data_IF_439582780218
#
_entry.id   IF_439582780218
#
_cell.length_a   1.000
_cell.length_b   1.000
_cell.length_c   1.000
_cell.angle_alpha   90.00
_cell.angle_beta   90.00
_cell.angle_gamma   90.00
#
_symmetry.space_group_name_H-M   'P 1'
#
loop_
_entity.id
_entity.type
_entity.pdbx_description
1 polymer ?
#
# COMPACT_ATOMS: atom_id res chain seq x y z
N UNK A 1 6.81 -14.49 -7.87
CA UNK A 1 6.82 -13.04 -8.10
C UNK A 1 7.97 -12.88 -7.55
N UNK A 2 8.86 -11.64 -8.25
CA UNK A 2 9.75 -11.24 -7.60
C UNK A 2 9.38 -9.99 -6.50
N UNK A 3 9.95 -10.28 -5.17
CA UNK A 3 9.25 -9.66 -4.08
C UNK A 3 10.11 -8.27 -4.41
N UNK A 4 8.85 -7.01 -4.30
CA UNK A 4 9.32 -5.43 -4.70
C UNK A 4 10.27 -5.26 -3.52
N UNK A 5 11.80 -5.48 -3.59
CA UNK A 5 12.17 -4.54 -2.65
C UNK A 5 12.81 -3.14 -2.78
N UNK A 6 11.62 -2.00 -2.12
CA UNK A 6 11.61 -0.91 -1.72
C UNK A 6 12.84 -0.33 -0.98
N UNK A 7 14.07 0.47 -1.23
CA UNK A 7 14.74 1.26 -0.13
C UNK A 7 13.94 2.28 0.81
N UNK A 8 14.03 2.86 1.92
CA UNK A 8 13.60 3.69 2.39
C UNK A 8 13.01 4.82 1.98
N UNK A 9 13.72 5.64 1.35
CA UNK A 9 13.05 6.82 0.15
C UNK A 9 12.12 6.53 -0.96
N UNK A 10 11.95 5.41 -1.54
CA UNK A 10 11.23 4.76 -2.41
C UNK A 10 10.09 4.26 -1.77
N UNK A 11 10.03 4.10 -0.89
CA UNK A 11 8.84 3.48 -0.15
C UNK A 11 8.21 4.71 0.42
N UNK A 12 9.08 5.66 1.00
CA UNK A 12 8.29 6.71 1.48
C UNK A 12 7.71 7.69 0.20
N UNK A 13 8.31 7.85 -0.90
CA UNK A 13 7.77 8.84 -1.73
C UNK A 13 6.22 7.69 -2.69
N UNK A 14 6.13 6.05 -2.40
CA UNK A 14 5.09 5.45 -2.61
C UNK A 14 3.85 5.48 -2.06
N UNK A 15 4.17 5.90 -0.46
CA UNK A 15 3.27 6.31 0.16
C UNK A 15 2.51 7.85 0.09
N UNK A 16 3.45 8.39 -0.40
CA UNK A 16 3.00 10.13 -0.81
C UNK A 16 2.05 9.32 -2.18
N UNK A 17 2.36 8.82 -3.02
CA UNK A 17 2.09 8.83 -4.51
C UNK A 17 0.61 7.97 -3.82
N UNK A 18 0.14 7.29 -2.97
CA UNK A 18 -1.03 6.51 -2.51
C UNK A 18 -1.88 7.18 -2.04
N UNK A 19 -1.35 7.80 -0.94
CA UNK A 19 -2.31 8.88 -0.55
C UNK A 19 -3.07 10.54 -0.94
N UNK A 20 -2.17 10.49 -1.74
CA UNK A 20 -2.53 11.95 -2.39
C UNK A 20 -2.65 11.82 -3.73
N UNK A 21 -2.59 10.41 -4.32
CA UNK A 21 -3.21 10.31 -5.73
C UNK A 21 -2.16 11.06 -6.80
N UNK A 22 -2.14 11.10 -8.20
CA UNK A 22 -1.29 11.94 -8.97
C UNK A 22 -0.81 13.75 -8.60
N UNK A 23 1.15 12.93 -8.03
CA UNK A 23 1.97 14.31 -7.68
C UNK A 23 2.91 15.03 -8.32
N UNK A 24 3.24 16.30 -7.93
CA UNK A 24 4.27 16.66 -9.24
C UNK A 24 5.26 16.43 -8.11
N UNK A 25 6.51 16.51 -8.70
CA UNK A 25 7.91 16.63 -7.81
C UNK A 25 8.01 17.38 -6.93
N UNK A 26 7.43 18.71 -7.04
CA UNK A 26 7.48 19.92 -5.85
C UNK A 26 6.85 19.30 -4.36
N UNK A 27 5.34 18.66 -5.08
CA UNK A 27 4.80 18.36 -3.69
C UNK A 27 5.29 17.11 -2.98
N UNK A 28 5.51 16.23 -4.28
CA UNK A 28 6.21 14.85 -3.17
C UNK A 28 7.46 15.40 -2.56
N UNK A 29 8.63 16.38 -3.18
CA UNK A 29 9.71 17.27 -2.44
C UNK A 29 9.73 17.79 -0.96
N UNK A 30 7.87 18.63 -0.70
CA UNK A 30 7.25 19.05 0.33
C UNK A 30 7.05 17.98 1.69
N UNK A 31 6.82 17.05 1.04
CA UNK A 31 6.25 15.35 2.15
C UNK A 31 7.73 14.77 2.20
N UNK A 32 8.53 14.68 1.16
CA UNK A 32 9.65 13.76 1.73
C UNK A 32 10.77 14.50 2.38
N UNK A 33 10.62 15.45 2.41
CA UNK A 33 11.80 16.63 2.39
C UNK A 33 13.26 16.92 1.85
N UNK A 34 14.18 17.17 1.56
CA UNK A 34 15.52 16.91 1.16
C UNK A 34 15.35 18.17 -0.23
N UNK A 35 16.13 18.12 -1.33
CA UNK A 35 15.86 18.87 -2.61
C UNK A 35 15.46 18.32 -3.45
N UNK A 36 14.80 19.34 -4.27
CA UNK A 36 13.91 18.84 -5.58
C UNK A 36 14.85 17.56 -6.75
N UNK A 37 15.95 18.01 -6.61
CA UNK A 37 16.69 17.03 -7.21
C UNK A 37 16.60 15.54 -6.66
N UNK A 38 16.67 15.51 -5.36
CA UNK A 38 16.70 13.98 -4.67
C UNK A 38 15.27 13.72 -4.66
N UNK A 39 14.44 14.09 -4.32
CA UNK A 39 12.68 13.79 -4.99
C UNK A 39 12.61 13.22 -5.81
N UNK A 40 13.16 13.97 -7.11
CA UNK A 40 13.32 13.61 -8.90
C UNK A 40 13.84 12.41 -8.74
N UNK A 41 15.24 12.16 -8.18
CA UNK A 41 15.78 10.93 -8.77
C UNK A 41 15.46 9.72 -8.38
N UNK A 42 14.88 9.83 -6.86
CA UNK A 42 13.75 8.79 -6.10
C UNK A 42 12.54 8.52 -7.17
N UNK A 43 11.65 9.42 -7.63
CA UNK A 43 10.43 9.13 -8.56
C UNK A 43 10.99 8.60 -10.23
N UNK A 44 12.07 9.24 -10.58
CA UNK A 44 12.41 8.96 -11.42
C UNK A 44 13.15 7.07 -11.38
N UNK A 45 13.68 7.05 -10.65
CA UNK A 45 13.93 5.75 -10.40
C UNK A 45 12.98 4.40 -10.12
N UNK A 46 11.51 4.85 -9.14
CA UNK A 46 10.58 3.99 -9.35
C UNK A 46 9.66 3.80 -10.73
N UNK A 47 10.03 4.81 -11.61
CA UNK A 47 9.37 5.07 -12.97
C UNK A 47 10.33 3.86 -13.80
N UNK A 48 11.60 3.73 -13.93
CA UNK A 48 12.43 2.87 -14.61
C UNK A 48 11.81 1.59 -14.02
N UNK A 49 11.69 1.22 -12.63
CA UNK A 49 11.07 0.10 -12.01
C UNK A 49 10.23 -0.34 -12.43
N UNK A 50 9.15 0.55 -13.17
CA UNK A 50 7.99 0.24 -13.28
C UNK A 50 6.58 0.09 -11.81
N UNK A 51 6.90 1.15 -11.36
CA UNK A 51 6.55 0.90 -9.73
C UNK A 51 5.48 2.34 -9.67
N UNK A 52 6.02 3.26 -10.72
CA UNK A 52 5.45 4.77 -10.48
C UNK A 52 5.14 4.94 -12.66
N UNK A 53 4.22 5.33 -12.35
CA UNK A 53 3.87 6.24 -14.00
C UNK A 53 4.51 7.69 -14.07
N UNK A 54 4.49 8.51 -14.81
CA UNK A 54 4.73 9.49 -15.51
C UNK A 54 3.83 9.96 -16.30
N UNK A 55 3.72 11.32 -16.35
CA UNK A 55 3.32 12.29 -17.56
C UNK A 55 3.49 13.63 -17.39
N UNK A 56 3.02 14.36 -18.52
CA UNK A 56 3.93 15.87 -18.47
C UNK A 56 2.57 16.42 -18.28
N UNK A 57 2.49 16.99 -17.38
CA UNK A 57 1.40 18.66 -17.58
C UNK A 57 1.89 19.48 -17.56
N UNK A 58 1.59 20.57 -18.69
CA UNK A 58 2.67 21.53 -18.77
C UNK A 58 3.53 21.55 -18.69
N UNK A 59 4.35 22.59 -18.38
CA UNK A 59 5.83 22.56 -17.61
C UNK A 59 5.88 21.53 -16.38
N UNK A 60 5.31 20.95 -15.67
CA UNK A 60 5.23 19.90 -15.32
C UNK A 60 5.66 18.52 -15.11
N UNK A 61 6.29 17.65 -14.28
CA UNK A 61 5.70 15.51 -14.22
C UNK A 61 5.03 15.80 -13.27
N UNK A 62 4.02 15.02 -13.22
CA UNK A 62 3.14 14.41 -12.57
C UNK A 62 3.43 12.85 -12.61
N UNK A 63 3.46 12.71 -11.11
CA UNK A 63 3.79 11.05 -10.55
C UNK A 63 2.71 10.52 -10.45
N UNK A 64 1.91 9.60 -10.39
CA UNK A 64 1.39 8.51 -10.16
C UNK A 64 1.51 6.83 -9.58
N UNK A 65 0.83 6.05 -8.89
CA UNK A 65 1.39 4.57 -8.54
C UNK A 65 1.34 3.83 -10.17
N UNK A 66 1.79 2.67 -10.70
CA UNK A 66 1.81 2.44 -11.82
C UNK A 66 0.62 0.89 -11.53
N UNK A 67 0.30 0.57 -10.47
CA UNK A 67 -0.56 -0.40 -10.01
C UNK A 67 -1.33 0.29 -9.12
N UNK A 68 -2.67 -0.26 -9.41
CA UNK A 68 -3.53 0.17 -8.06
C UNK A 68 -3.18 -0.04 -6.74
N UNK A 69 -3.69 0.74 -5.66
CA UNK A 69 -2.91 0.49 -4.53
C UNK A 69 -3.66 -0.76 -3.72
N UNK A 70 -4.92 -1.03 -4.50
CA UNK A 70 -5.91 -2.32 -3.82
C UNK A 70 -4.59 -3.74 -4.15
N UNK A 71 -4.33 -3.71 -5.89
CA UNK A 71 -3.43 -5.04 -6.09
C UNK A 71 -2.44 -4.95 -5.47
N UNK A 72 -1.60 -3.98 -5.27
CA UNK A 72 -0.14 -4.18 -4.55
C UNK A 72 -0.58 -4.16 -3.19
N UNK A 73 -1.17 -3.10 -2.81
CA UNK A 73 -1.46 -4.10 -1.21
C UNK A 73 -2.05 -5.59 -0.95
N UNK A 74 -3.10 -6.10 -2.00
CA UNK A 74 -3.23 -7.55 -1.84
C UNK A 74 -1.91 -8.31 -2.23
N UNK A 75 -1.68 -7.98 -3.16
CA UNK A 75 -0.18 -8.91 -3.09
C UNK A 75 0.82 -9.12 -2.31
N UNK A 76 1.03 -8.00 -1.58
CA UNK A 76 2.08 -7.82 -0.60
C UNK A 76 1.46 -8.48 0.59
N UNK A 77 0.71 -8.49 0.86
CA UNK A 77 -0.13 -8.99 2.35
C UNK A 77 -0.12 -10.55 1.47
N UNK A 78 -0.52 -10.97 0.38
CA UNK A 78 -0.31 -12.41 0.24
C UNK A 78 0.72 -12.91 0.09
N UNK A 79 2.03 -12.53 -0.24
CA UNK A 79 3.55 -12.77 0.22
C UNK A 79 4.02 -12.63 1.53
N UNK A 80 3.66 -11.74 2.51
CA UNK A 80 3.53 -11.39 3.68
C UNK A 80 3.23 -12.98 4.40
N UNK A 81 1.66 -12.84 4.35
CA UNK A 81 1.01 -14.08 4.98
C UNK A 81 1.48 -15.67 4.58
N UNK A 82 2.11 -15.89 3.49
CA UNK A 82 2.66 -17.05 2.53
C UNK A 82 4.19 -17.33 3.45
N UNK A 83 4.95 -16.13 3.91
CA UNK A 83 6.31 -16.00 4.11
C UNK A 83 6.54 -16.18 5.44
N UNK A 84 5.61 -15.48 6.75
CA UNK A 84 5.88 -15.36 7.42
C UNK A 84 4.70 -15.86 8.48
N UNK A 85 3.55 -16.86 7.89
CA UNK A 85 1.98 -17.06 8.51
C UNK A 85 1.58 -18.29 7.60
N UNK A 86 2.71 -18.96 6.70
CA UNK A 86 2.53 -20.20 6.33
C UNK A 86 1.28 -20.15 5.71
N UNK A 87 0.59 -19.10 4.93
CA UNK A 87 -0.89 -18.93 4.03
C UNK A 87 -2.06 -19.24 5.17
N UNK A 88 -1.53 -18.91 6.35
CA UNK A 88 -2.99 -19.14 7.76
C UNK A 88 -3.63 -17.92 7.92
N UNK A 89 -4.80 -17.77 7.08
CA UNK A 89 -5.51 -16.75 7.34
C UNK A 89 -5.83 -16.26 9.31
N UNK A 90 -6.20 -17.50 9.73
CA UNK A 90 -6.29 -17.67 10.73
C UNK A 90 -5.36 -17.00 12.21
N UNK A 91 -3.80 -17.52 11.53
CA UNK A 91 -2.87 -16.73 12.43
C UNK A 91 -2.74 -15.26 11.99
N UNK A 92 -3.00 -15.10 10.92
CA UNK A 92 -2.76 -13.20 10.92
C UNK A 92 -3.35 -12.90 11.05
N UNK A 93 -5.20 -13.16 11.24
CA UNK A 93 -6.17 -12.66 11.93
C UNK A 93 -6.01 -12.40 14.25
N UNK A 94 -5.44 -13.99 14.01
CA UNK A 94 -5.10 -13.59 15.69
C UNK A 94 -4.28 -12.78 16.15
N UNK A 95 -3.13 -12.65 15.21
CA UNK A 95 -1.96 -11.76 15.38
C UNK A 95 -1.91 -10.63 15.30
N UNK A 96 -3.04 -9.87 14.59
CA UNK A 96 -3.96 -8.54 14.03
C UNK A 96 -4.58 -8.29 15.45
N UNK A 97 -5.47 -9.11 15.72
CA UNK A 97 -6.31 -9.18 17.37
C UNK A 97 -5.58 -9.01 18.41
N UNK A 98 -4.49 -9.75 18.74
CA UNK A 98 -3.67 -9.45 19.34
C UNK A 98 -2.97 -7.93 19.85
N UNK A 99 -2.77 -7.40 18.43
CA UNK A 99 -1.96 -6.09 18.24
C UNK A 99 -3.42 -4.86 18.98
N UNK A 100 -3.83 -4.98 18.50
CA UNK A 100 -5.20 -3.92 18.55
C UNK A 100 -5.85 -4.00 19.43
N UNK A 101 -5.65 -4.96 20.50
CA UNK A 101 -6.49 -5.30 21.41
C UNK A 101 -6.85 -3.91 23.20
N UNK A 102 -6.00 -3.32 22.59
CA UNK A 102 -6.00 -2.16 23.21
C UNK A 102 -6.93 -0.90 22.63
N UNK A 103 -6.81 -0.94 21.16
CA UNK A 103 -7.74 0.50 20.66
C UNK A 103 -8.72 -0.33 19.70
N UNK A 104 -8.86 -1.51 19.73
CA UNK A 104 -10.01 -1.83 19.26
C UNK A 104 -11.46 -1.98 19.92
N UNK A 105 -11.92 -0.71 19.62
CA UNK A 105 -13.62 -0.92 20.43
C UNK A 105 -14.75 -2.13 19.78
N UNK A 106 -15.70 -1.75 20.62
CA UNK A 106 -17.00 -3.11 20.88
C UNK A 106 -17.31 -2.82 19.06
N UNK A 107 -18.12 -1.84 18.75
CA UNK A 107 -18.50 -0.99 17.30
C UNK A 107 -17.37 -2.16 15.85
N UNK A 108 -15.82 -1.57 16.49
CA UNK A 108 -15.07 -2.49 15.30
C UNK A 108 -15.17 -4.14 15.24
N UNK A 109 -15.08 -4.16 16.20
CA UNK A 109 -15.52 -6.01 16.62
C UNK A 109 -16.74 -6.32 16.14
N UNK A 110 -17.83 -5.27 15.95
CA UNK A 110 -19.36 -5.95 15.79
C UNK A 110 -19.02 -5.57 13.99
N UNK A 111 -17.85 -4.93 13.43
CA UNK A 111 -18.06 -5.04 11.77
C UNK A 111 -17.61 -6.10 11.37
N UNK A 112 -16.19 -6.07 12.57
CA UNK A 112 -15.33 -7.83 11.71
C UNK A 112 -16.29 -9.23 11.72
N UNK A 113 -17.42 -9.05 12.81
CA UNK A 113 -17.96 -9.68 13.07
C UNK A 113 -19.01 -10.53 11.73
N UNK A 114 -19.44 -8.84 11.43
CA UNK A 114 -20.77 -8.51 9.89
C UNK A 114 -19.66 -9.30 9.19
N UNK A 115 -18.32 -8.77 8.57
CA UNK A 115 -17.81 -8.94 7.56
C UNK A 115 -17.21 -10.54 7.53
N UNK A 116 -17.35 -11.58 8.39
CA UNK A 116 -17.44 -12.91 8.34
C UNK A 116 -18.78 -13.51 8.12
N UNK A 117 -19.54 -13.19 8.95
CA UNK A 117 -21.16 -13.44 8.53
C UNK A 117 -21.46 -13.15 7.01
N UNK A 118 -20.75 -11.94 6.35
CA UNK A 118 -21.48 -12.61 5.07
C UNK A 118 -20.20 -12.83 4.36
N UNK A 119 -19.23 -13.25 4.26
CA UNK A 119 -18.15 -14.29 3.40
C UNK A 119 -19.02 -15.82 3.70
N UNK A 120 -19.52 -15.98 4.84
CA UNK A 120 -20.56 -17.39 5.12
C UNK A 120 -21.59 -17.45 4.09
N UNK A 121 -22.21 -16.10 4.33
CA UNK A 121 -23.52 -16.51 3.40
C UNK A 121 -23.38 -15.95 1.84
N UNK A 122 -22.53 -15.62 1.51
CA UNK A 122 -21.95 -15.72 0.24
C UNK A 122 -21.73 -17.22 0.10
N UNK A 123 -21.23 -18.42 0.42
CA UNK A 123 -20.57 -18.93 0.38
C UNK A 123 -21.65 -20.45 0.34
N UNK A 124 -23.00 -20.03 0.99
CA UNK A 124 -23.87 -20.60 1.06
C UNK A 124 -24.69 -20.26 -0.48
N UNK A 125 -24.56 -19.55 -0.77
CA UNK A 125 -25.70 -19.00 -1.94
C UNK A 125 -24.73 -18.97 -3.35
N UNK A 126 -23.85 -19.73 -3.18
CA UNK A 126 -22.84 -20.38 -4.44
C UNK A 126 -22.74 -21.74 -4.49
#
# INVERSE_FOLDING_TARGET
MSTVRLARREREAMEILYRQGPCTVAEVQDHLGGSYSAARAVLSRLARRGLANHRYEGPRYVYEPAQDVSIAAESALKDLVATFFGGSNTAVMTALLAMCKDTVDDAELDRLEQLVTAVRNSRRNA
#
